data_IF_671306991833
#
_entry.id   IF_671306991833
#
_cell.length_a   1.000
_cell.length_b   1.000
_cell.length_c   1.000
_cell.angle_alpha   90.00
_cell.angle_beta   90.00
_cell.angle_gamma   90.00
#
_symmetry.space_group_name_H-M   'P 1'
#
loop_
_entity.id
_entity.type
_entity.pdbx_description
1 polymer ?
#
# COMPACT_ATOMS: atom_id res chain seq x y z
N UNK A 1 -8.89 10.19 56.39
CA UNK A 1 -8.99 10.44 54.97
C UNK A 1 -10.19 11.56 54.16
N UNK A 2 -9.75 12.55 54.11
CA UNK A 2 -10.64 13.64 53.65
C UNK A 2 -10.63 13.31 51.75
N UNK A 3 -11.26 13.41 51.25
CA UNK A 3 -11.67 13.04 49.88
C UNK A 3 -12.44 14.49 49.60
N UNK A 4 -11.77 15.14 48.74
CA UNK A 4 -12.25 16.67 48.20
C UNK A 4 -12.72 16.20 46.62
N UNK A 5 -13.98 16.03 46.56
CA UNK A 5 -14.73 16.47 45.10
C UNK A 5 -14.21 17.95 44.78
N UNK A 6 -13.42 17.86 43.71
CA UNK A 6 -12.85 18.97 43.44
C UNK A 6 -14.68 20.25 42.30
N UNK A 7 -15.16 20.22 43.22
CA UNK A 7 -16.32 20.61 43.00
C UNK A 7 -16.68 21.58 43.89
N UNK A 8 -16.84 21.72 44.93
CA UNK A 8 -17.15 22.68 46.47
C UNK A 8 -16.52 23.63 46.89
N UNK A 9 -15.53 23.90 46.58
CA UNK A 9 -14.94 25.06 46.80
C UNK A 9 -15.26 26.62 47.01
N UNK A 10 -16.47 26.25 47.57
CA UNK A 10 -17.39 27.97 47.32
C UNK A 10 -16.37 29.12 48.18
N UNK A 11 -16.51 29.78 46.84
CA UNK A 11 -16.13 31.28 46.37
C UNK A 11 -14.38 30.97 46.25
N UNK A 12 -13.91 30.10 45.63
CA UNK A 12 -12.57 30.27 45.20
C UNK A 12 -12.59 31.19 43.50
N UNK A 13 -12.11 31.92 43.55
CA UNK A 13 -11.72 32.53 42.60
C UNK A 13 -10.39 32.44 41.62
N UNK A 14 -11.57 31.76 40.58
CA UNK A 14 -10.94 31.13 39.35
C UNK A 14 -10.17 31.98 38.12
N UNK A 15 -10.35 32.93 38.75
CA UNK A 15 -9.37 34.39 37.48
C UNK A 15 -8.13 34.43 37.21
N UNK A 16 -7.42 33.64 38.29
CA UNK A 16 -5.54 33.59 38.10
C UNK A 16 -5.34 31.97 37.54
N UNK A 17 -6.51 31.08 37.53
CA UNK A 17 -6.31 29.67 37.67
C UNK A 17 -6.04 29.90 36.13
N UNK A 18 -4.71 29.75 35.64
CA UNK A 18 -4.58 29.06 34.09
C UNK A 18 -4.67 27.56 34.18
N UNK A 19 -5.58 27.04 32.82
CA UNK A 19 -5.76 25.18 32.48
C UNK A 19 -4.24 25.07 31.94
N UNK A 20 -3.69 23.69 32.77
CA UNK A 20 -2.21 22.95 31.66
C UNK A 20 -2.43 22.46 31.04
N UNK A 21 -3.77 22.52 30.24
CA UNK A 21 -3.87 21.49 29.06
C UNK A 21 -4.18 22.75 27.62
N UNK A 22 -4.64 23.35 28.26
CA UNK A 22 -5.32 24.76 27.01
C UNK A 22 -4.82 25.77 27.04
N UNK A 23 -4.10 26.52 28.28
CA UNK A 23 -3.06 27.39 28.58
C UNK A 23 -4.36 28.74 28.32
N UNK A 24 -5.71 28.27 28.92
CA UNK A 24 -6.07 29.28 29.30
C UNK A 24 -6.93 29.79 30.59
N UNK A 25 -7.08 30.70 30.98
CA UNK A 25 -7.16 31.45 32.39
C UNK A 25 -9.06 31.24 32.86
N UNK A 26 -9.22 31.14 33.84
CA UNK A 26 -10.37 30.88 34.34
C UNK A 26 -10.76 29.78 34.92
N UNK A 27 -10.80 28.34 34.50
CA UNK A 27 -11.01 27.14 34.85
C UNK A 27 -9.84 26.12 35.05
N UNK A 28 -10.20 25.10 35.82
CA UNK A 28 -9.25 23.87 35.87
C UNK A 28 -9.03 22.69 34.83
N UNK A 29 -7.70 22.19 34.96
CA UNK A 29 -8.16 21.25 33.80
C UNK A 29 -9.44 20.30 33.79
N UNK A 30 -9.43 20.15 34.74
CA UNK A 30 -11.18 18.74 34.84
C UNK A 30 -12.21 19.41 34.31
N UNK A 31 -12.40 20.89 33.86
CA UNK A 31 -13.16 21.89 33.02
C UNK A 31 -12.67 22.00 31.63
N UNK A 32 -11.84 21.62 31.64
CA UNK A 32 -11.29 22.01 29.81
C UNK A 32 -12.19 21.22 28.96
N UNK A 33 -12.47 22.07 28.01
CA UNK A 33 -13.02 21.70 26.58
C UNK A 33 -12.50 21.24 25.88
N UNK A 34 -11.23 21.66 25.66
CA UNK A 34 -10.46 21.83 24.29
C UNK A 34 -9.85 20.57 24.05
N UNK A 35 -9.73 19.16 24.87
CA UNK A 35 -9.49 18.39 24.91
C UNK A 35 -10.54 17.57 23.29
N UNK A 36 -12.15 18.12 23.48
CA UNK A 36 -13.03 17.82 22.53
C UNK A 36 -12.50 17.86 21.14
N UNK A 37 -12.53 19.60 21.03
CA UNK A 37 -12.50 19.26 19.70
C UNK A 37 -11.45 19.68 18.81
N UNK A 38 -10.05 19.17 19.55
CA UNK A 38 -8.95 18.46 18.93
C UNK A 38 -9.28 17.66 18.63
N UNK A 39 -9.77 16.46 19.32
CA UNK A 39 -10.24 15.05 18.79
C UNK A 39 -10.81 14.89 17.88
N UNK A 40 -11.81 15.13 17.68
CA UNK A 40 -12.90 15.53 16.48
C UNK A 40 -12.30 16.04 15.27
N UNK A 41 -11.59 17.09 15.33
CA UNK A 41 -10.33 16.93 13.80
C UNK A 41 -9.91 16.03 13.58
N UNK A 42 -9.13 15.45 14.51
CA UNK A 42 -8.50 14.51 14.51
C UNK A 42 -8.97 13.16 13.96
N UNK A 43 -10.12 12.64 14.59
CA UNK A 43 -10.93 11.91 13.98
C UNK A 43 -11.39 12.14 13.04
N UNK A 44 -11.82 12.60 12.30
CA UNK A 44 -12.43 13.16 10.86
C UNK A 44 -11.23 12.78 9.81
N UNK A 45 -10.09 13.60 9.72
CA UNK A 45 -9.07 13.04 9.02
C UNK A 45 -8.62 11.55 9.03
N UNK A 46 -8.86 10.69 10.09
CA UNK A 46 -8.58 9.33 10.14
C UNK A 46 -9.46 8.71 9.09
N UNK A 47 -10.90 9.12 9.47
CA UNK A 47 -12.59 8.90 8.61
C UNK A 47 -12.18 9.27 7.31
N UNK A 48 -11.68 10.52 7.07
CA UNK A 48 -11.94 10.70 5.59
C UNK A 48 -10.56 9.60 4.70
N UNK A 49 -9.62 10.01 5.59
CA UNK A 49 -8.19 9.02 4.76
C UNK A 49 -8.67 7.50 4.51
N UNK A 50 -9.39 7.00 5.40
CA UNK A 50 -9.91 5.22 5.35
C UNK A 50 -11.11 5.17 4.27
N UNK A 51 -11.94 6.32 4.24
CA UNK A 51 -12.81 6.23 2.67
C UNK A 51 -11.71 6.12 1.86
N UNK A 52 -11.22 7.36 1.75
CA UNK A 52 -9.91 7.19 0.31
C UNK A 52 -9.16 6.15 -0.03
N UNK A 53 -8.84 5.13 1.28
CA UNK A 53 -7.97 4.15 1.05
C UNK A 53 -9.47 2.99 0.32
N UNK A 54 -9.86 2.94 1.40
CA UNK A 54 -11.30 1.73 0.52
C UNK A 54 -11.63 2.05 -0.64
N UNK A 55 -11.82 3.67 -1.40
CA UNK A 55 -12.11 4.04 -2.67
C UNK A 55 -10.87 3.79 -3.68
N UNK A 56 -9.72 3.48 -3.36
CA UNK A 56 -8.41 3.55 -4.04
C UNK A 56 -8.39 2.18 -4.05
N UNK A 57 -8.50 1.10 -3.56
CA UNK A 57 -9.04 -0.48 -3.35
C UNK A 57 -10.24 -1.18 -4.26
N UNK A 58 -11.29 -0.73 -4.31
CA UNK A 58 -12.16 -0.76 -5.14
C UNK A 58 -11.85 -0.78 -6.53
N UNK A 59 -10.93 0.30 -6.82
CA UNK A 59 -10.48 1.00 -8.48
C UNK A 59 -9.49 -0.20 -8.80
N UNK A 60 -9.03 -0.34 -7.48
CA UNK A 60 -7.53 -1.36 -7.95
C UNK A 60 -8.26 -3.05 -8.35
N UNK A 61 -8.87 -3.09 -7.59
CA UNK A 61 -9.82 -4.34 -7.64
C UNK A 61 -10.54 -4.32 -8.90
N UNK A 62 -11.16 -3.30 -9.44
CA UNK A 62 -11.94 -3.62 -10.60
C UNK A 62 -11.40 -3.37 -12.03
N UNK A 63 -10.20 -2.71 -11.75
CA UNK A 63 -8.98 -2.69 -12.47
C UNK A 63 -8.14 -3.94 -13.06
N UNK A 64 -8.10 -4.82 -12.26
CA UNK A 64 -7.57 -5.84 -11.71
C UNK A 64 -8.43 -6.73 -12.69
N UNK A 65 -9.98 -6.77 -12.42
CA UNK A 65 -10.66 -7.55 -13.51
C UNK A 65 -10.60 -7.54 -14.70
N UNK A 66 -10.82 -5.83 -14.90
CA UNK A 66 -10.77 -5.44 -16.49
C UNK A 66 -9.51 -6.14 -17.40
N UNK A 67 -8.30 -6.39 -16.12
CA UNK A 67 -6.94 -6.84 -17.03
C UNK A 67 -7.33 -8.67 -17.24
N UNK A 68 -7.84 -9.23 -16.25
CA UNK A 68 -8.05 -10.42 -16.32
C UNK A 68 -8.61 -11.26 -17.05
N UNK A 69 -9.87 -9.79 -18.09
CA UNK A 69 -11.25 -10.52 -18.94
C UNK A 69 -10.40 -10.08 -20.00
N UNK A 70 -9.47 -9.10 -20.46
CA UNK A 70 -8.59 -9.02 -21.40
C UNK A 70 -7.65 -10.03 -21.83
N UNK A 71 -6.78 -10.82 -20.43
CA UNK A 71 -6.40 -11.79 -20.99
C UNK A 71 -6.77 -13.02 -21.46
N UNK A 72 -8.01 -13.39 -20.55
CA UNK A 72 -9.05 -14.24 -21.30
C UNK A 72 -9.30 -14.51 -22.81
N UNK A 73 -9.76 -12.86 -23.10
CA UNK A 73 -10.35 -12.84 -24.51
C UNK A 73 -9.39 -12.96 -25.27
N UNK A 74 -8.01 -12.81 -25.04
CA UNK A 74 -6.69 -13.28 -25.83
C UNK A 74 -6.49 -14.65 -25.82
N UNK A 75 -6.71 -15.34 -24.92
CA UNK A 75 -6.46 -16.85 -24.55
C UNK A 75 -7.73 -17.21 -25.51
N UNK A 76 -8.63 -16.71 -25.90
CA UNK A 76 -9.95 -17.80 -26.52
C UNK A 76 -9.45 -17.54 -27.75
N UNK A 77 -9.03 -16.02 -28.07
CA UNK A 77 -8.67 -16.18 -29.75
C UNK A 77 -7.57 -16.91 -30.37
N UNK A 78 -6.91 -17.35 -29.42
CA UNK A 78 -5.59 -18.11 -30.06
C UNK A 78 -5.98 -19.45 -30.18
N UNK A 79 -7.31 -20.28 -30.38
CA UNK A 79 -7.25 -21.81 -30.01
C UNK A 79 -7.50 -22.47 -31.52
N UNK A 80 -6.91 -21.96 -32.89
CA UNK A 80 -7.03 -22.98 -34.13
C UNK A 80 -5.59 -22.93 -34.98
N UNK A 81 -4.83 -22.08 -34.40
CA UNK A 81 -3.42 -22.58 -35.24
C UNK A 81 -2.46 -22.79 -34.67
N UNK A 82 -2.38 -23.62 -34.32
CA UNK A 82 -0.98 -24.16 -33.69
C UNK A 82 0.36 -24.37 -34.71
N UNK A 83 1.22 -23.39 -34.70
CA UNK A 83 2.46 -22.91 -35.35
C UNK A 83 3.24 -24.29 -34.92
N UNK A 84 2.65 -25.09 -36.06
CA UNK A 84 3.61 -26.49 -36.03
C UNK A 84 5.09 -26.17 -36.81
N UNK A 85 6.09 -25.64 -36.17
CA UNK A 85 7.45 -26.21 -36.16
C UNK A 85 7.35 -27.88 -36.78
N UNK A 86 7.51 -27.89 -38.03
CA UNK A 86 7.91 -29.40 -37.95
C UNK A 86 9.25 -29.68 -37.25
N UNK A 87 9.13 -30.02 -35.87
CA UNK A 87 10.89 -30.62 -35.46
C UNK A 87 11.68 -31.37 -36.44
N UNK A 88 12.51 -30.62 -37.13
CA UNK A 88 13.56 -31.13 -38.14
C UNK A 88 14.43 -31.87 -37.61
N UNK A 89 14.88 -33.37 -37.54
CA UNK A 89 16.11 -34.28 -36.59
C UNK A 89 16.84 -33.54 -37.02
N UNK A 90 17.75 -33.51 -35.64
CA UNK A 90 19.02 -32.90 -35.76
C UNK A 90 19.50 -34.19 -37.00
N UNK A 91 20.52 -33.28 -38.09
CA UNK A 91 21.31 -34.21 -39.13
C UNK A 91 22.22 -34.85 -38.58
N UNK A 92 22.13 -36.49 -38.82
CA UNK A 92 22.65 -37.20 -38.06
C UNK A 92 24.50 -36.75 -38.20
N UNK A 93 25.07 -36.79 -36.55
CA UNK A 93 26.62 -36.04 -36.25
C UNK A 93 27.42 -36.84 -37.44
N UNK A 94 27.58 -35.77 -38.41
CA UNK A 94 29.06 -36.50 -39.40
C UNK A 94 30.46 -36.29 -38.33
N UNK A 95 31.42 -37.52 -37.98
CA UNK A 95 31.88 -38.16 -36.95
C UNK A 95 33.39 -36.65 -38.53
N UNK A 96 33.80 -35.83 -37.79
CA UNK A 96 34.45 -35.23 -38.48
C UNK A 96 36.02 -35.33 -37.83
N UNK A 97 36.78 -36.32 -39.14
CA UNK A 97 37.64 -36.74 -38.88
C UNK A 97 38.22 -35.44 -39.72
N UNK A 98 39.19 -34.82 -38.93
CA UNK A 98 40.26 -33.80 -38.77
C UNK A 98 41.34 -34.11 -39.96
N UNK A 99 41.05 -33.01 -41.06
CA UNK A 99 41.91 -33.30 -42.03
C UNK A 99 43.74 -33.65 -41.42
N UNK A 100 43.91 -34.44 -42.08
CA UNK A 100 45.46 -35.15 -41.89
C UNK A 100 46.21 -33.88 -42.05
N UNK A 101 47.17 -33.56 -40.93
CA UNK A 101 48.02 -32.27 -41.88
C UNK A 101 49.12 -32.48 -42.28
N UNK A 102 49.43 -32.95 -43.70
CA UNK A 102 50.18 -33.45 -44.72
C UNK A 102 51.48 -31.94 -44.59
N UNK A 103 52.17 -31.71 -43.33
CA UNK A 103 53.25 -31.25 -43.68
C UNK A 103 54.49 -31.42 -44.64
N UNK A 104 54.11 -30.79 -45.88
CA UNK A 104 55.08 -30.35 -46.92
C UNK A 104 54.68 -29.48 -47.44
N UNK A 105 55.50 -28.28 -46.77
CA UNK A 105 56.12 -26.81 -47.78
C UNK A 105 57.43 -27.11 -48.36
N UNK A 106 57.50 -27.03 -49.44
CA UNK A 106 58.34 -26.95 -50.14
C UNK A 106 58.67 -25.42 -50.54
N UNK A 107 59.87 -25.08 -50.63
CA UNK A 107 60.64 -23.62 -50.51
C UNK A 107 60.49 -22.97 -51.81
#
# INVERSE_FOLDING_TARGET
KISIQGSDVAGFDKSKVECFNCHKIGHFVRECRALRSQDRGRRDTYRQWSKAEEQLRKRFLTASKDLDNLIESQRADKNKDGLGYSAVPPPPAQIYSSPKKDLSWTE
#
